data_IF_592444281927
#
_entry.id   IF_592444281927
#
_cell.length_a   1.000
_cell.length_b   1.000
_cell.length_c   1.000
_cell.angle_alpha   90.00
_cell.angle_beta   90.00
_cell.angle_gamma   90.00
#
_symmetry.space_group_name_H-M   'P 1'
#
loop_
_entity.id
_entity.type
_entity.pdbx_description
1 polymer ?
#
# COMPACT_ATOMS: atom_id res chain seq x y z
N UNK A 1 19.48 7.57 -16.68
CA UNK A 1 19.56 7.02 -17.76
C UNK A 1 17.69 6.83 -18.19
N UNK A 2 17.09 7.74 -18.92
CA UNK A 2 15.26 7.84 -18.99
C UNK A 2 14.77 6.24 -19.43
N UNK A 3 14.63 5.99 -18.36
CA UNK A 3 13.94 4.61 -18.66
C UNK A 3 13.08 4.69 -19.51
N UNK A 4 13.13 3.32 -20.52
CA UNK A 4 12.84 3.02 -21.94
C UNK A 4 11.12 2.65 -21.78
N UNK A 5 10.51 3.61 -22.71
CA UNK A 5 9.22 3.24 -22.34
C UNK A 5 8.71 2.05 -23.05
N UNK A 6 7.91 1.51 -22.31
CA UNK A 6 7.55 -0.01 -22.35
C UNK A 6 6.05 -0.32 -23.10
N UNK A 7 5.54 -1.16 -23.94
CA UNK A 7 4.53 -0.72 -24.79
C UNK A 7 3.87 -1.50 -23.96
N UNK A 8 2.30 -1.35 -23.92
CA UNK A 8 1.72 -2.31 -22.70
C UNK A 8 0.51 -2.64 -24.25
N UNK A 9 0.01 -3.47 -24.47
CA UNK A 9 -0.93 -4.28 -25.42
C UNK A 9 -2.48 -4.46 -24.67
N UNK A 10 -3.06 -3.56 -24.73
CA UNK A 10 -4.85 -3.73 -23.90
C UNK A 10 -5.76 -4.29 -24.85
N UNK A 11 -6.41 -5.25 -24.72
CA UNK A 11 -7.49 -5.77 -25.64
C UNK A 11 -9.00 -5.38 -24.90
N UNK A 12 -9.58 -4.29 -25.32
CA UNK A 12 -10.98 -3.44 -25.34
C UNK A 12 -11.52 -4.05 -26.00
N UNK A 13 -13.30 -3.97 -25.22
CA UNK A 13 -14.31 -3.83 -26.50
C UNK A 13 -14.22 -2.51 -27.56
N UNK A 14 -14.73 -3.06 -28.42
CA UNK A 14 -14.69 -2.08 -29.96
C UNK A 14 -15.68 -0.76 -29.23
N UNK A 15 -16.72 -0.62 -28.62
CA UNK A 15 -17.79 -0.02 -28.67
C UNK A 15 -16.81 1.24 -27.44
N UNK A 16 -16.50 0.70 -26.54
CA UNK A 16 -15.47 1.32 -25.16
C UNK A 16 -14.77 2.17 -26.25
N UNK A 17 -13.52 1.08 -26.86
CA UNK A 17 -12.38 2.15 -27.67
C UNK A 17 -12.98 3.18 -28.53
N UNK A 18 -14.09 2.99 -28.94
CA UNK A 18 -14.76 4.22 -30.10
C UNK A 18 -15.49 5.66 -29.24
N UNK A 19 -16.05 4.87 -27.96
CA UNK A 19 -16.63 6.18 -27.78
C UNK A 19 -15.28 7.42 -26.85
N UNK A 20 -14.25 5.93 -26.37
CA UNK A 20 -13.04 6.43 -25.51
C UNK A 20 -11.95 7.50 -26.48
N UNK A 21 -12.33 7.25 -27.97
CA UNK A 21 -11.87 8.24 -28.87
C UNK A 21 -12.43 9.04 -29.40
N UNK A 22 -13.45 8.70 -29.56
CA UNK A 22 -14.79 9.72 -29.42
C UNK A 22 -14.45 11.39 -27.92
N UNK A 23 -14.57 11.03 -26.92
CA UNK A 23 -13.95 11.63 -25.86
C UNK A 23 -12.37 12.26 -26.50
N UNK A 24 -11.85 11.54 -26.44
CA UNK A 24 -10.38 12.45 -26.75
C UNK A 24 -10.10 12.92 -28.12
N UNK A 25 -10.85 12.73 -28.88
CA UNK A 25 -10.87 13.93 -29.85
C UNK A 25 -11.70 15.21 -29.60
N UNK A 26 -12.52 15.05 -29.15
CA UNK A 26 -13.46 16.18 -28.40
C UNK A 26 -12.72 17.08 -27.04
N UNK A 27 -11.54 16.59 -26.36
CA UNK A 27 -10.83 17.20 -25.54
C UNK A 27 -9.44 17.16 -26.68
N UNK A 28 -9.22 17.07 -27.61
CA UNK A 28 -8.04 17.23 -28.71
C UNK A 28 -7.12 16.72 -27.90
N UNK A 29 -7.08 15.25 -27.44
CA UNK A 29 -5.94 15.05 -26.22
C UNK A 29 -6.04 13.25 -27.10
N UNK A 30 -3.94 13.37 -27.00
CA UNK A 30 -4.54 12.33 -27.32
C UNK A 30 -4.32 10.80 -26.94
N UNK A 31 -5.17 9.60 -26.70
CA UNK A 31 -5.56 8.80 -25.91
C UNK A 31 -4.37 8.12 -25.38
N UNK A 32 -3.58 7.99 -25.69
CA UNK A 32 -2.33 7.32 -24.69
C UNK A 32 -1.63 8.71 -23.91
N UNK A 33 -1.72 9.94 -23.97
CA UNK A 33 -1.95 10.84 -22.75
C UNK A 33 -2.77 10.83 -21.50
N UNK A 34 -3.92 10.71 -22.03
CA UNK A 34 -5.20 10.60 -21.74
C UNK A 34 -5.01 8.95 -20.15
N UNK A 35 -4.79 7.69 -21.35
CA UNK A 35 -3.91 6.59 -20.32
C UNK A 35 -2.96 7.24 -19.23
N UNK A 36 -2.18 7.48 -19.69
CA UNK A 36 -0.84 7.66 -19.00
C UNK A 36 -1.40 8.42 -17.72
N UNK A 37 -1.93 9.54 -17.76
CA UNK A 37 -2.63 10.24 -16.74
C UNK A 37 -3.22 10.04 -15.56
N UNK A 38 -4.38 8.88 -16.91
CA UNK A 38 -5.26 8.29 -15.28
C UNK A 38 -4.05 6.72 -14.50
N UNK A 39 -3.33 6.02 -15.68
CA UNK A 39 -2.63 5.55 -14.85
C UNK A 39 -1.80 6.05 -13.42
N UNK A 40 -1.48 7.54 -13.75
CA UNK A 40 -0.64 8.00 -12.76
C UNK A 40 -1.47 7.97 -11.81
N UNK A 41 -2.58 8.64 -11.69
CA UNK A 41 -3.97 9.15 -10.35
C UNK A 41 -4.81 7.65 -10.18
N UNK A 42 -4.51 6.62 -10.81
CA UNK A 42 -4.93 5.15 -10.11
C UNK A 42 -3.83 4.87 -9.05
N UNK A 43 -2.83 5.14 -9.67
CA UNK A 43 -1.44 4.55 -8.83
C UNK A 43 -1.04 5.26 -7.49
N UNK A 44 -1.53 6.51 -7.74
CA UNK A 44 -1.69 7.46 -6.86
C UNK A 44 -2.31 7.47 -5.21
N UNK A 45 -3.74 7.59 -6.08
CA UNK A 45 -4.78 7.20 -5.19
C UNK A 45 -5.01 5.93 -4.44
N UNK A 46 -4.71 4.48 -5.40
CA UNK A 46 -4.44 3.13 -4.26
C UNK A 46 -3.14 3.36 -3.56
N UNK A 47 -1.78 3.97 -3.55
CA UNK A 47 -0.82 4.17 -2.77
C UNK A 47 -1.51 4.76 -1.52
N UNK A 48 -2.36 6.16 -1.80
CA UNK A 48 -3.29 6.39 -0.52
C UNK A 48 -3.94 5.71 0.60
N UNK A 49 -4.88 5.16 -0.54
CA UNK A 49 -5.44 3.94 0.17
C UNK A 49 -5.11 2.77 1.16
N UNK A 50 -3.74 2.48 0.24
CA UNK A 50 -3.30 1.01 1.07
C UNK A 50 -1.95 1.73 2.20
N UNK A 51 -1.89 3.12 1.48
CA UNK A 51 -0.94 3.54 3.39
C UNK A 51 -1.80 4.08 4.51
N UNK A 52 -3.19 4.44 4.05
CA UNK A 52 -3.86 4.80 5.33
C UNK A 52 -4.17 3.23 5.50
N UNK A 53 -4.72 2.30 5.24
CA UNK A 53 -4.49 0.77 5.56
C UNK A 53 -3.76 0.31 6.24
N UNK A 54 -2.41 0.62 6.07
CA UNK A 54 -1.02 0.20 6.75
C UNK A 54 -1.11 0.77 8.08
N UNK A 55 -1.41 1.97 7.89
CA UNK A 55 -1.44 2.76 9.37
C UNK A 55 -2.98 2.21 10.37
N UNK A 56 -3.63 2.26 9.81
CA UNK A 56 -4.73 1.07 10.53
C UNK A 56 -4.47 0.26 10.73
N UNK A 57 -3.45 -1.00 9.96
CA UNK A 57 -3.25 -2.12 10.56
C UNK A 57 -2.14 -2.09 11.53
N UNK A 58 -1.41 -1.46 11.64
CA UNK A 58 -0.05 -1.33 12.62
C UNK A 58 -0.81 -1.09 14.16
N UNK A 59 -1.91 -0.90 14.51
CA UNK A 59 -2.39 -0.34 15.94
C UNK A 59 -2.50 -1.72 16.91
N UNK A 60 -2.44 -2.71 15.97
CA UNK A 60 -3.43 -4.13 16.38
C UNK A 60 -1.80 -5.14 16.88
N UNK A 61 -0.52 -5.07 16.69
CA UNK A 61 0.75 -5.41 17.00
C UNK A 61 1.16 -5.10 17.79
N UNK A 62 1.05 -3.63 18.56
CA UNK A 62 2.10 -3.28 20.04
C UNK A 62 1.42 -3.54 21.00
N UNK A 63 0.22 -4.72 21.48
CA UNK A 63 -0.46 -5.08 22.50
C UNK A 63 0.51 -6.85 22.98
N UNK A 64 0.89 -7.04 22.69
CA UNK A 64 2.14 -8.37 22.96
C UNK A 64 3.57 -8.05 23.01
N UNK A 65 4.21 -7.50 23.55
CA UNK A 65 5.71 -7.20 24.45
C UNK A 65 5.31 -6.91 26.22
N UNK A 66 5.25 -7.63 26.70
CA UNK A 66 6.59 -7.74 27.96
C UNK A 66 5.67 -7.43 29.41
N UNK A 67 4.88 -8.53 29.45
CA UNK A 67 4.58 -8.82 31.37
C UNK A 67 6.40 -9.61 31.75
N UNK A 68 6.62 -8.72 31.75
CA UNK A 68 8.17 -9.41 32.86
C UNK A 68 8.02 -9.98 34.27
N UNK A 69 7.95 -11.14 34.44
CA UNK A 69 7.69 -11.42 35.77
C UNK A 69 8.96 -11.67 35.93
N UNK A 70 9.63 -10.50 36.76
CA UNK A 70 10.81 -10.61 37.85
C UNK A 70 10.59 -11.44 39.51
N UNK A 71 10.23 -12.34 39.36
CA UNK A 71 10.75 -13.58 40.37
C UNK A 71 11.90 -13.14 41.44
N UNK A 72 11.87 -12.09 41.83
CA UNK A 72 13.04 -11.52 42.88
C UNK A 72 12.39 -12.35 44.12
N UNK A 73 12.69 -14.08 43.86
CA UNK A 73 12.43 -15.03 45.13
C UNK A 73 14.07 -14.63 46.28
N UNK A 74 13.92 -13.90 47.21
CA UNK A 74 14.90 -13.50 48.10
C UNK A 74 15.67 -14.75 48.74
N UNK A 75 16.90 -14.98 48.68
CA UNK A 75 17.65 -15.39 49.16
C UNK A 75 17.37 -15.91 50.81
N UNK A 76 17.14 -16.66 51.51
CA UNK A 76 17.25 -16.47 52.89
C UNK A 76 16.63 -18.09 53.17
N UNK A 77 18.04 -18.94 52.84
CA UNK A 77 18.30 -20.17 53.17
C UNK A 77 19.84 -19.96 54.06
N UNK A 78 20.15 -19.49 55.27
CA UNK A 78 20.64 -19.88 56.25
C UNK A 78 20.17 -19.68 57.73
N UNK A 79 21.00 -20.18 58.58
CA UNK A 79 20.97 -20.72 59.89
C UNK A 79 19.49 -21.25 60.45
N UNK A 80 19.73 -22.46 60.47
CA UNK A 80 19.27 -23.13 61.59
C UNK A 80 20.05 -23.64 62.50
N UNK A 81 20.29 -23.16 63.72
CA UNK A 81 21.40 -23.63 64.70
C UNK A 81 20.45 -23.93 65.70
N UNK A 82 21.30 -24.72 66.94
CA UNK A 82 20.51 -25.52 67.91
C UNK A 82 19.28 -26.37 67.79
#
# INVERSE_FOLDING_TARGET
>A
MPGKDVGLRIRVERELRDQFLEVCRLQDRPAAQVIREYMRACVAGRAALDASRAAAGQRQKQSHIKGGSVVKKGDRRKRFDS
#
